data_IF_393965059991
#
_entry.id   IF_393965059991
#
_cell.length_a   1.000
_cell.length_b   1.000
_cell.length_c   1.000
_cell.angle_alpha   90.00
_cell.angle_beta   90.00
_cell.angle_gamma   90.00
#
_symmetry.space_group_name_H-M   'P 1'
#
loop_
_entity.id
_entity.type
_entity.pdbx_description
1 polymer ?
#
# COMPACT_ATOMS: atom_id res chain seq x y z
N UNK A 1 -4.98 -10.66 8.01
CA UNK A 1 -4.43 -9.39 7.85
C UNK A 1 -4.19 -9.36 6.35
N UNK A 2 -4.47 -8.14 6.00
CA UNK A 2 -4.57 -7.61 4.39
C UNK A 2 -3.33 -6.60 4.38
N UNK A 3 -2.96 -7.06 3.30
CA UNK A 3 -1.36 -6.57 2.77
C UNK A 3 -1.97 -5.47 1.61
N UNK A 4 -1.22 -4.31 1.26
CA UNK A 4 -1.91 -3.77 0.41
C UNK A 4 -0.55 -3.69 -0.54
N UNK A 5 -0.78 -3.93 -1.77
CA UNK A 5 0.59 -4.37 -2.67
C UNK A 5 0.21 -3.17 -3.84
N UNK A 6 0.82 -2.45 -4.74
CA UNK A 6 0.89 -1.63 -5.35
C UNK A 6 1.48 -0.53 -5.58
N UNK A 7 1.66 0.00 -6.70
CA UNK A 7 3.04 1.12 -6.66
C UNK A 7 2.57 2.27 -6.91
N UNK A 8 3.36 3.10 -6.14
CA UNK A 8 3.13 4.31 -5.48
C UNK A 8 2.39 5.45 -6.30
N UNK A 9 1.57 6.06 -5.40
CA UNK A 9 0.63 7.22 -6.08
C UNK A 9 -0.86 6.42 -7.14
N UNK A 10 -0.66 5.48 -6.17
CA UNK A 10 -2.13 4.61 -6.53
C UNK A 10 -3.41 4.90 -5.43
N UNK A 11 -2.94 5.98 -4.67
CA UNK A 11 -4.35 5.47 -3.44
C UNK A 11 -4.74 5.13 -2.48
N UNK A 12 -3.22 4.39 -2.21
CA UNK A 12 -3.32 3.08 -0.82
C UNK A 12 -3.48 4.05 0.56
N UNK A 13 -3.14 4.67 0.53
CA UNK A 13 -3.08 5.84 1.77
C UNK A 13 -4.66 6.06 1.64
N UNK A 14 -5.52 5.85 0.77
CA UNK A 14 -6.60 6.23 0.87
C UNK A 14 -7.01 5.21 1.20
N UNK A 15 -7.17 4.21 0.71
CA UNK A 15 -7.64 2.46 0.75
C UNK A 15 -7.27 2.00 2.03
N UNK A 16 -6.11 2.24 2.76
CA UNK A 16 -5.60 1.66 3.83
C UNK A 16 -6.30 2.13 4.47
N UNK A 17 -7.42 3.42 4.54
CA UNK A 17 -7.68 4.68 6.12
C UNK A 17 -9.22 3.78 5.81
N UNK A 18 -9.83 3.77 4.99
CA UNK A 18 -11.48 3.12 4.02
C UNK A 18 -11.41 1.64 4.94
N UNK A 19 -10.46 0.59 4.56
CA UNK A 19 -10.17 -0.06 5.67
C UNK A 19 -10.02 -0.27 6.87
N UNK A 20 -8.79 -0.13 7.70
CA UNK A 20 -8.83 0.52 8.70
C UNK A 20 -9.88 1.47 9.66
N UNK A 21 -10.57 1.97 9.09
CA UNK A 21 -12.33 2.60 9.12
C UNK A 21 -12.74 1.84 10.03
N UNK A 22 -13.14 0.21 9.36
CA UNK A 22 -13.97 -0.91 9.40
C UNK A 22 -14.34 -1.10 10.73
N UNK A 23 -15.11 -1.22 11.23
CA UNK A 23 -15.26 -2.25 12.49
C UNK A 23 -14.57 -3.48 12.49
N UNK A 24 -13.51 -2.97 13.98
CA UNK A 24 -12.70 -4.56 13.81
C UNK A 24 -11.24 -4.43 13.12
N UNK A 25 -11.19 -3.62 12.38
CA UNK A 25 -9.94 -3.13 11.79
C UNK A 25 -8.64 -2.04 12.30
N UNK A 26 -7.97 -2.16 11.76
CA UNK A 26 -6.78 -1.03 12.17
C UNK A 26 -5.94 -0.85 11.04
N UNK A 27 -5.30 0.07 10.91
CA UNK A 27 -3.99 0.49 9.58
C UNK A 27 -2.90 0.60 10.15
N UNK A 28 -1.89 0.19 9.68
CA UNK A 28 -0.27 0.30 10.08
C UNK A 28 0.31 1.78 9.14
N UNK A 29 -0.08 1.63 7.98
CA UNK A 29 0.48 2.66 7.27
C UNK A 29 1.80 2.01 6.46
N UNK A 30 3.07 2.60 6.12
CA UNK A 30 3.93 1.93 5.21
C UNK A 30 4.78 1.28 6.38
N UNK A 31 4.60 0.21 6.84
CA UNK A 31 5.87 -0.25 8.25
C UNK A 31 6.50 -0.60 8.09
N UNK A 32 7.04 -0.62 7.09
CA UNK A 32 8.47 -0.92 6.14
C UNK A 32 8.90 0.54 6.35
N UNK A 33 8.65 1.30 6.45
CA UNK A 33 9.75 3.04 6.81
C UNK A 33 9.82 2.89 8.35
N UNK A 34 9.18 2.14 9.39
CA UNK A 34 9.38 1.95 10.37
C UNK A 34 10.83 2.25 10.70
N UNK A 35 11.33 1.06 10.64
CA UNK A 35 13.59 1.19 10.71
C UNK A 35 13.73 2.19 9.99
N UNK A 36 13.36 2.44 9.18
CA UNK A 36 14.35 3.57 7.87
C UNK A 36 14.09 4.90 7.92
N UNK A 37 12.81 5.34 8.64
CA UNK A 37 12.33 7.03 8.59
C UNK A 37 12.25 7.49 9.76
N UNK A 38 10.64 6.71 10.10
CA UNK A 38 9.59 6.68 11.13
C UNK A 38 10.39 6.87 12.65
N UNK A 39 11.12 5.85 13.07
CA UNK A 39 11.46 5.58 14.64
C UNK A 39 13.22 6.52 14.30
N UNK A 40 14.23 6.29 13.20
CA UNK A 40 15.14 7.42 13.56
C UNK A 40 14.59 9.10 13.29
N UNK A 41 14.00 9.50 12.09
CA UNK A 41 13.54 10.90 11.88
C UNK A 41 12.35 11.27 12.85
N UNK A 42 11.88 10.52 13.91
CA UNK A 42 10.58 10.53 14.79
C UNK A 42 9.52 11.43 13.76
N UNK A 43 9.58 10.84 12.89
CA UNK A 43 8.51 11.23 12.01
C UNK A 43 6.86 11.76 13.02
N UNK A 44 6.10 12.15 12.01
CA UNK A 44 4.98 12.11 12.51
C UNK A 44 3.65 10.92 12.37
N UNK A 45 3.76 10.51 13.53
CA UNK A 45 2.21 9.24 13.37
C UNK A 45 1.21 9.99 12.62
N UNK A 46 0.08 9.27 11.56
CA UNK A 46 -0.79 9.26 11.07
C UNK A 46 -1.96 10.59 12.63
N UNK A 47 -2.02 10.38 13.88
CA UNK A 47 -2.59 10.77 14.64
C UNK A 47 -2.07 12.29 15.04
N UNK A 48 -1.17 12.79 14.09
CA UNK A 48 -0.22 14.05 14.10
C UNK A 48 0.68 14.07 15.39
N UNK A 49 0.72 13.39 15.81
CA UNK A 49 1.70 13.58 17.09
C UNK A 49 3.26 12.52 16.35
N UNK A 50 4.30 13.24 16.96
CA UNK A 50 5.58 12.43 16.56
C UNK A 50 5.44 11.27 17.29
N UNK A 51 6.43 10.45 16.29
CA UNK A 51 6.46 8.33 16.91
C UNK A 51 6.60 8.78 18.53
N UNK A 52 7.66 9.01 18.90
CA UNK A 52 8.38 9.41 20.18
C UNK A 52 7.36 9.60 21.42
N UNK A 53 6.29 10.39 20.60
CA UNK A 53 5.54 11.20 21.62
C UNK A 53 3.85 9.99 21.35
N UNK A 54 3.59 9.36 20.53
CA UNK A 54 2.46 8.79 20.25
C UNK A 54 1.75 7.90 21.18
N UNK A 55 0.92 7.65 21.92
CA UNK A 55 0.72 6.72 22.78
C UNK A 55 0.39 5.40 22.25
N UNK A 56 -0.13 5.15 21.13
CA UNK A 56 -0.39 4.02 20.41
C UNK A 56 0.37 2.85 19.98
N UNK A 57 2.15 3.99 19.44
CA UNK A 57 3.16 3.10 18.62
C UNK A 57 3.56 3.12 20.11
N UNK A 58 4.16 4.05 21.35
CA UNK A 58 4.90 3.28 22.01
C UNK A 58 4.27 2.18 22.96
N UNK A 59 3.03 2.52 23.45
CA UNK A 59 2.59 0.78 23.66
C UNK A 59 2.81 -0.37 22.70
N UNK A 60 2.81 -0.76 21.47
CA UNK A 60 3.08 -1.18 20.42
C UNK A 60 4.46 -1.86 20.29
N UNK A 61 5.41 -0.55 20.67
CA UNK A 61 6.69 -0.82 20.79
C UNK A 61 6.92 -1.72 22.03
N UNK A 62 5.86 -1.43 23.39
CA UNK A 62 6.34 -1.93 24.32
C UNK A 62 6.14 -3.29 24.54
N UNK A 63 4.99 -3.87 23.54
CA UNK A 63 4.58 -5.19 22.94
C UNK A 63 4.97 -5.84 22.77
N UNK A 64 5.93 -5.53 21.22
CA UNK A 64 6.53 -6.21 20.37
C UNK A 64 8.54 -6.34 20.88
N UNK A 65 8.77 -5.51 21.35
CA UNK A 65 10.59 -5.60 21.46
C UNK A 65 10.59 -4.93 22.67
N UNK A 66 10.18 -4.83 23.95
CA UNK A 66 10.04 -3.85 25.37
C UNK A 66 10.54 -1.99 25.13
N UNK A 67 10.28 -1.58 23.89
CA UNK A 67 10.38 -0.61 23.48
C UNK A 67 10.85 -0.46 21.36
N UNK A 68 11.28 0.96 21.17
CA UNK A 68 11.96 1.16 20.00
C UNK A 68 13.17 1.37 19.74
N UNK A 69 13.92 0.89 20.66
CA UNK A 69 15.12 0.20 20.97
C UNK A 69 16.19 0.59 19.25
N UNK A 70 17.04 1.52 19.38
CA UNK A 70 17.89 1.62 18.07
C UNK A 70 18.27 0.44 17.59
N UNK A 71 19.22 -0.44 18.06
CA UNK A 71 19.28 -2.07 18.18
C UNK A 71 18.31 -3.12 17.37
N UNK A 72 17.01 -2.54 17.74
CA UNK A 72 16.00 -3.79 17.02
C UNK A 72 15.76 -2.85 15.96
N UNK A 73 15.37 -1.96 15.28
CA UNK A 73 15.58 -0.93 14.29
C UNK A 73 16.58 -1.54 13.63
N UNK A 74 17.77 -1.44 13.61
CA UNK A 74 18.93 -1.95 12.92
C UNK A 74 18.66 -3.39 12.60
N UNK A 75 18.54 -4.34 13.51
CA UNK A 75 18.44 -5.72 12.78
C UNK A 75 16.81 -5.58 11.99
N UNK A 76 16.15 -4.99 12.21
CA UNK A 76 15.00 -5.08 11.52
C UNK A 76 14.92 -4.42 10.02
N UNK A 77 15.75 -3.67 9.82
CA UNK A 77 16.25 -3.04 8.29
C UNK A 77 16.97 -3.74 7.62
N UNK A 78 18.29 -4.40 8.65
CA UNK A 78 19.32 -5.43 8.11
C UNK A 78 18.15 -6.60 7.13
N UNK A 79 17.62 -7.17 8.28
CA UNK A 79 16.35 -8.20 8.20
C UNK A 79 15.90 -8.05 6.76
N UNK A 80 15.13 -6.77 6.41
CA UNK A 80 14.76 -6.47 5.08
C UNK A 80 15.20 -6.34 4.14
N UNK A 81 16.52 -5.97 4.22
CA UNK A 81 17.88 -5.49 3.19
C UNK A 81 18.01 -7.11 2.74
N UNK A 82 17.96 -8.32 3.56
CA UNK A 82 18.49 -10.08 3.07
C UNK A 82 17.48 -10.71 2.92
N UNK A 83 15.78 -10.01 3.10
CA UNK A 83 14.76 -10.79 3.12
C UNK A 83 14.01 -10.45 1.91
N UNK A 84 13.55 -8.85 1.64
CA UNK A 84 12.31 -8.21 1.38
C UNK A 84 13.16 -7.45 0.56
N UNK A 85 13.61 -7.40 -0.74
CA UNK A 85 14.64 -6.69 -1.77
C UNK A 85 13.83 -7.33 -3.28
N UNK A 86 13.50 -6.40 -4.07
CA UNK A 86 12.97 -6.48 -5.23
C UNK A 86 13.94 -7.92 -5.87
N UNK A 87 14.93 -7.61 -6.04
CA UNK A 87 15.35 -8.27 -6.54
C UNK A 87 15.38 -9.94 -5.74
N UNK A 88 15.01 -10.20 -4.61
CA UNK A 88 15.14 -11.52 -4.06
C UNK A 88 13.53 -12.39 -4.31
N UNK A 89 12.50 -11.56 -5.37
CA UNK A 89 11.30 -11.96 -5.45
C UNK A 89 11.61 -13.56 -5.72
N UNK A 90 12.24 -13.96 -6.87
CA UNK A 90 12.80 -14.87 -7.29
C UNK A 90 12.81 -16.23 -6.60
N UNK A 91 13.98 -15.86 -5.47
CA UNK A 91 14.44 -16.48 -4.04
C UNK A 91 13.64 -16.92 -3.29
N UNK A 92 12.50 -16.01 -3.07
CA UNK A 92 11.45 -16.09 -2.52
C UNK A 92 9.97 -17.30 -2.93
N UNK A 93 9.65 -16.85 -4.03
CA UNK A 93 9.33 -17.80 -5.24
C UNK A 93 9.83 -19.05 -5.08
N UNK A 94 10.73 -19.61 -4.60
CA UNK A 94 11.37 -20.77 -4.90
C UNK A 94 11.27 -21.28 -3.15
N UNK A 95 11.09 -20.46 -2.07
CA UNK A 95 11.13 -20.53 -1.25
C UNK A 95 9.53 -21.09 -0.81
N UNK A 96 8.58 -20.90 -1.35
CA UNK A 96 7.32 -21.04 -1.51
C UNK A 96 6.86 -22.38 -2.52
N UNK A 97 8.14 -23.05 -2.88
CA UNK A 97 7.52 -24.28 -3.30
C UNK A 97 8.74 -25.13 -2.84
N UNK A 98 9.12 -24.66 -1.81
CA UNK A 98 9.80 -25.51 -1.07
C UNK A 98 11.21 -25.75 -1.48
N UNK A 99 11.69 -24.98 -2.08
CA UNK A 99 13.53 -25.02 -2.84
C UNK A 99 13.74 -23.70 -1.98
N UNK A 100 14.75 -24.22 -1.33
CA UNK A 100 15.82 -22.79 -0.86
C UNK A 100 16.90 -23.60 0.20
N UNK A 101 17.77 -22.70 0.51
CA UNK A 101 18.85 -22.44 1.35
C UNK A 101 17.76 -22.47 2.87
N UNK A 102 18.85 -23.63 4.09
CA UNK A 102 18.07 -23.19 4.98
C UNK A 102 18.49 -22.38 6.27
N UNK A 103 19.71 -21.70 5.60
CA UNK A 103 20.07 -20.10 6.05
C UNK A 103 19.29 -19.25 5.25
N UNK A 104 18.51 -19.25 4.49
CA UNK A 104 17.36 -18.30 3.53
C UNK A 104 16.02 -18.15 4.68
N UNK A 105 15.98 -19.58 4.63
CA UNK A 105 14.06 -19.94 5.97
C UNK A 105 14.25 -19.51 6.99
N UNK A 106 15.47 -19.51 7.36
CA UNK A 106 15.98 -18.69 9.16
C UNK A 106 15.81 -17.55 8.77
N UNK A 107 16.50 -16.85 7.97
CA UNK A 107 16.08 -15.07 7.69
C UNK A 107 14.86 -14.80 7.59
N UNK A 108 13.79 -15.27 6.96
CA UNK A 108 12.82 -15.02 6.62
C UNK A 108 11.59 -15.62 8.16
N UNK A 109 12.18 -16.55 8.44
CA UNK A 109 11.23 -17.29 9.69
C UNK A 109 11.79 -15.74 10.81
N UNK A 110 12.60 -15.36 10.60
CA UNK A 110 13.18 -14.23 12.02
C UNK A 110 12.32 -13.17 11.31
N UNK A 111 12.42 -12.69 10.39
CA UNK A 111 11.67 -11.54 9.25
C UNK A 111 10.13 -11.70 9.60
N UNK A 112 9.45 -13.06 9.82
CA UNK A 112 8.21 -13.16 9.63
C UNK A 112 7.84 -12.70 11.29
N UNK A 113 8.63 -13.25 12.69
CA UNK A 113 8.73 -13.25 13.52
C UNK A 113 8.64 -11.55 14.03
N UNK A 114 9.74 -11.07 13.41
CA UNK A 114 9.86 -9.74 13.57
C UNK A 114 8.36 -8.61 13.75
N UNK A 115 7.94 -8.51 12.45
CA UNK A 115 6.91 -7.77 11.65
C UNK A 115 5.65 -8.79 12.31
N UNK A 116 5.18 -9.85 13.13
CA UNK A 116 4.56 -10.17 13.14
C UNK A 116 3.92 -9.78 14.80
N UNK A 117 5.50 -9.62 15.51
CA UNK A 117 5.40 -9.12 16.43
C UNK A 117 4.69 -7.80 16.84
N UNK A 118 4.79 -6.77 15.92
CA UNK A 118 4.76 -5.64 15.79
C UNK A 118 3.06 -5.93 15.26
N UNK A 119 2.52 -7.14 14.17
CA UNK A 119 1.18 -6.85 13.85
C UNK A 119 0.84 -7.00 15.27
N UNK A 120 0.57 -8.40 15.61
CA UNK A 120 -0.03 -8.86 16.75
C UNK A 120 -0.11 -7.32 18.21
N UNK A 121 0.67 -7.19 18.19
CA UNK A 121 0.75 -5.47 19.35
C UNK A 121 0.11 -4.51 18.91
N UNK A 122 -0.52 -4.14 17.74
CA UNK A 122 -1.19 -2.96 16.51
C UNK A 122 -2.49 -3.93 16.92
N UNK A 123 -2.47 -5.02 16.53
CA UNK A 123 -4.18 -5.61 16.42
C UNK A 123 -4.70 -5.57 18.63
N UNK A 124 -3.46 -6.02 19.24
CA UNK A 124 -4.11 -5.61 20.58
C UNK A 124 -4.33 -4.57 20.80
N UNK A 125 -3.87 -3.43 20.52
CA UNK A 125 -3.90 -2.38 21.24
C UNK A 125 -5.25 -1.64 20.34
N UNK A 126 -5.17 -1.81 18.98
CA UNK A 126 -6.35 -1.46 18.43
C UNK A 126 -7.76 -2.19 18.95
N UNK A 127 -7.32 -3.27 20.05
CA UNK A 127 -9.10 -4.29 19.85
C UNK A 127 -9.03 -4.79 18.46
N UNK A 128 -8.29 -4.75 17.45
CA UNK A 128 -8.87 -5.14 15.97
C UNK A 128 -8.72 -6.41 16.02
N UNK A 129 -9.13 -7.57 14.89
CA UNK A 129 -9.30 -8.69 14.52
C UNK A 129 -8.21 -9.00 13.19
N UNK A 130 -8.58 -7.47 12.17
CA UNK A 130 -7.71 -7.15 11.18
C UNK A 130 -6.53 -5.85 11.04
N UNK A 131 -5.64 -6.60 10.96
CA UNK A 131 -4.24 -4.97 10.34
C UNK A 131 -4.56 -5.22 8.71
N UNK A 132 -4.53 -3.78 8.56
CA UNK A 132 -4.05 -3.57 7.00
C UNK A 132 -2.57 -3.14 7.02
N UNK A 133 -1.64 -3.31 6.23
CA UNK A 133 -0.73 -2.66 5.86
C UNK A 133 -0.55 -2.09 4.71
N UNK A 134 -0.25 -1.08 4.32
CA UNK A 134 0.06 -0.10 2.97
C UNK A 134 1.43 -0.04 2.53
N UNK A 135 2.67 -0.93 2.94
CA UNK A 135 4.25 -1.10 2.59
C UNK A 135 3.98 -1.21 1.26
N UNK A 136 3.40 -1.89 0.50
CA UNK A 136 3.30 -1.78 -1.09
C UNK A 136 4.37 -2.77 -1.87
N UNK A 137 5.34 -2.95 -1.29
CA UNK A 137 6.16 -3.77 -1.80
C UNK A 137 6.19 -4.94 -1.96
N UNK A 138 5.96 -5.77 -3.32
CA UNK A 138 6.01 -7.35 -3.43
C UNK A 138 6.78 -7.83 -2.62
N UNK A 139 7.93 -8.05 -2.55
CA UNK A 139 9.30 -8.93 -1.72
C UNK A 139 8.59 -9.26 0.32
N UNK A 140 8.11 -7.90 0.08
CA UNK A 140 7.69 -7.64 1.64
C UNK A 140 6.42 -8.42 2.12
N UNK A 141 5.41 -8.41 1.21
CA UNK A 141 3.99 -9.51 1.35
C UNK A 141 4.66 -10.75 0.63
N UNK A 142 4.97 -10.76 -0.10
CA UNK A 142 5.80 -11.86 -0.39
C UNK A 142 6.61 -13.01 0.73
N UNK A 143 7.54 -12.50 1.31
CA UNK A 143 8.14 -13.14 2.59
C UNK A 143 7.18 -12.74 3.93
N UNK A 144 6.44 -12.20 3.79
CA UNK A 144 5.33 -12.56 4.95
C UNK A 144 4.47 -13.40 4.68
N UNK A 145 3.61 -13.14 3.45
CA UNK A 145 2.59 -14.58 2.99
C UNK A 145 2.93 -15.93 3.14
N UNK A 146 4.63 -15.89 3.14
CA UNK A 146 5.22 -17.45 3.30
C UNK A 146 4.84 -18.39 4.33
N UNK A 147 4.11 -17.40 5.37
CA UNK A 147 3.85 -18.04 7.02
C UNK A 147 2.75 -18.50 6.53
N UNK A 148 1.77 -18.27 5.38
CA UNK A 148 0.57 -19.14 5.07
C UNK A 148 0.77 -20.46 5.16
N UNK A 149 2.03 -21.31 4.49
CA UNK A 149 2.41 -22.52 4.59
C UNK A 149 2.68 -22.96 5.72
N UNK A 150 2.84 -22.53 6.57
CA UNK A 150 3.48 -22.92 7.88
C UNK A 150 3.02 -23.00 9.60
N UNK A 151 1.91 -22.19 9.45
CA UNK A 151 1.09 -21.56 10.35
C UNK A 151 -0.29 -21.08 10.15
N UNK A 152 -1.16 -22.55 10.27
CA UNK A 152 -2.62 -22.34 9.86
C UNK A 152 -3.21 -21.33 10.72
N UNK A 153 -2.77 -21.11 11.88
CA UNK A 153 -3.73 -19.61 12.55
C UNK A 153 -3.57 -18.32 11.84
N UNK A 154 -2.25 -18.14 10.69
CA UNK A 154 -2.08 -17.15 10.28
C UNK A 154 -2.74 -16.76 8.59
N UNK A 155 -3.65 -16.00 8.57
CA UNK A 155 -4.03 -15.33 7.37
C UNK A 155 -3.41 -14.49 7.02
N UNK A 156 -3.32 -14.15 5.51
CA UNK A 156 -2.80 -12.91 4.92
C UNK A 156 -3.56 -12.98 3.57
N UNK A 157 -4.59 -11.91 2.90
CA UNK A 157 -4.83 -11.65 1.69
C UNK A 157 -3.69 -10.43 1.16
N UNK A 158 -3.01 -10.55 -0.45
CA UNK A 158 -2.61 -9.22 -0.69
C UNK A 158 -4.02 -8.28 -1.33
N UNK A 159 -3.54 -7.45 -1.22
CA UNK A 159 -4.91 -6.29 -2.18
C UNK A 159 -3.96 -5.84 -3.30
N UNK A 160 -4.11 -5.93 -4.82
CA UNK A 160 -3.29 -5.33 -5.65
C UNK A 160 -4.08 -3.96 -6.14
N UNK A 161 -3.67 -3.02 -5.56
CA UNK A 161 -4.52 -1.89 -5.65
C UNK A 161 -3.95 -1.13 -6.92
N UNK A 162 -4.33 -1.42 -8.23
CA UNK A 162 -4.60 -0.22 -9.34
C UNK A 162 -4.85 0.70 -9.95
N UNK A 163 -3.80 1.28 -10.45
CA UNK A 163 -3.94 3.07 -10.75
C UNK A 163 -3.94 3.10 -12.48
N UNK A 164 -5.04 3.34 -13.35
CA UNK A 164 -4.28 4.03 -14.81
C UNK A 164 -2.72 4.34 -14.81
N UNK A 165 -2.14 3.51 -15.21
CA UNK A 165 -0.60 3.52 -14.90
C UNK A 165 -0.14 5.33 -16.31
N UNK A 166 -0.59 5.77 -16.87
CA UNK A 166 -0.84 7.05 -17.71
C UNK A 166 -1.21 8.19 -16.87
N UNK A 167 -2.38 8.40 -15.63
CA UNK A 167 -2.37 9.06 -14.04
C UNK A 167 -0.89 8.71 -13.19
N UNK A 168 -0.99 7.51 -13.33
CA UNK A 168 0.76 7.36 -12.02
C UNK A 168 1.87 7.73 -12.65
N UNK A 169 1.73 8.07 -13.82
CA UNK A 169 3.21 8.27 -14.54
C UNK A 169 3.48 10.05 -14.38
N UNK A 170 1.74 10.24 -14.44
CA UNK A 170 1.87 11.93 -14.33
C UNK A 170 1.93 12.53 -12.93
N UNK A 171 1.49 11.29 -12.14
CA UNK A 171 1.57 11.90 -10.69
C UNK A 171 2.79 12.05 -10.01
N UNK A 172 4.00 11.37 -10.54
CA UNK A 172 5.08 10.92 -10.31
C UNK A 172 6.11 12.30 -11.11
N UNK A 173 5.96 12.41 -12.14
CA UNK A 173 6.44 13.19 -13.27
C UNK A 173 6.82 15.13 -12.73
N UNK A 174 5.16 15.08 -11.79
CA UNK A 174 4.97 16.45 -11.71
C UNK A 174 5.64 16.75 -9.67
N UNK A 175 6.48 17.83 -9.55
CA UNK A 175 7.41 18.06 -8.78
C UNK A 175 6.52 19.06 -7.51
N UNK A 176 5.86 18.21 -7.44
CA UNK A 176 5.01 19.54 -6.21
C UNK A 176 4.21 18.59 -5.01
N UNK A 177 5.30 18.10 -4.01
CA UNK A 177 4.88 17.75 -3.13
C UNK A 177 6.07 18.17 -2.23
N UNK A 178 5.92 18.80 -0.74
CA UNK A 178 6.70 18.95 0.07
C UNK A 178 6.42 17.42 0.75
N UNK A 179 7.48 17.23 1.49
CA UNK A 179 7.06 15.67 2.54
C UNK A 179 6.69 16.55 3.89
N UNK A 180 5.55 17.16 4.65
CA UNK A 180 5.59 17.85 5.82
C UNK A 180 5.89 17.49 6.73
N UNK A 181 6.10 15.74 6.76
CA UNK A 181 6.61 14.65 7.81
C UNK A 181 8.23 14.62 8.12
N UNK A 182 9.03 15.10 7.23
CA UNK A 182 9.91 15.09 7.39
C UNK A 182 10.79 16.86 7.65
N UNK A 183 10.35 17.23 8.67
CA UNK A 183 10.70 18.58 8.75
C UNK A 183 11.01 19.76 7.76
N UNK A 184 10.50 19.48 6.46
CA UNK A 184 10.52 20.76 5.34
C UNK A 184 11.83 20.22 4.76
N UNK A 185 12.59 19.14 5.11
CA UNK A 185 14.16 19.15 4.26
C UNK A 185 14.06 18.18 2.96
N UNK A 186 13.47 17.50 2.69
CA UNK A 186 13.68 16.84 1.13
C UNK A 186 12.26 16.97 0.43
N UNK A 187 12.73 17.61 -0.73
CA UNK A 187 11.82 16.76 -1.79
C UNK A 187 11.94 15.66 -2.29
N UNK A 188 9.99 15.71 -2.56
CA UNK A 188 10.03 14.41 -3.26
C UNK A 188 10.79 13.72 -4.95
N UNK A 189 11.31 12.61 -5.10
CA UNK A 189 11.96 12.29 -6.00
C UNK A 189 10.87 12.53 -6.87
N UNK A 190 11.02 12.61 -8.32
CA UNK A 190 10.18 12.61 -8.96
C UNK A 190 10.93 11.42 -10.00
N UNK A 191 9.84 10.46 -11.18
CA UNK A 191 10.49 9.19 -11.68
C UNK A 191 10.14 10.25 -13.15
N UNK A 192 11.13 9.69 -14.22
CA UNK A 192 11.16 9.68 -15.38
C UNK A 192 9.44 8.81 -15.97
N UNK A 193 8.83 9.14 -17.09
CA UNK A 193 7.83 8.41 -17.31
C UNK A 193 7.91 7.51 -18.06
N UNK A 194 9.13 7.00 -18.57
CA UNK A 194 9.38 5.92 -19.68
C UNK A 194 9.78 4.30 -18.07
N UNK A 195 10.66 5.38 -16.76
CA UNK A 195 10.56 4.25 -15.75
C UNK A 195 9.84 4.17 -14.74
N UNK A 196 8.54 4.99 -14.36
CA UNK A 196 7.24 4.84 -14.08
C UNK A 196 6.83 3.87 -14.59
N UNK A 197 6.08 3.93 -16.08
CA UNK A 197 5.92 3.19 -17.05
C UNK A 197 6.22 1.85 -16.61
N UNK A 198 7.98 1.50 -16.79
CA UNK A 198 8.30 0.08 -16.59
C UNK A 198 8.36 -0.62 -15.08
N UNK A 199 8.54 -0.03 -14.29
CA UNK A 199 8.33 0.21 -12.56
C UNK A 199 6.85 -0.64 -12.29
N UNK A 200 5.68 0.02 -13.14
CA UNK A 200 4.39 -0.11 -12.45
C UNK A 200 3.92 -1.55 -13.71
N UNK A 201 4.52 -1.58 -14.24
CA UNK A 201 4.34 -3.17 -15.32
C UNK A 201 4.96 -4.17 -14.27
N UNK A 202 6.23 -3.95 -14.38
CA UNK A 202 6.76 -5.02 -13.52
C UNK A 202 6.52 -5.20 -12.64
N UNK A 203 6.16 -4.13 -11.31
CA UNK A 203 4.91 -4.62 -9.93
C UNK A 203 3.88 -5.40 -10.59
N UNK A 204 3.22 -5.11 -11.45
CA UNK A 204 1.52 -5.67 -11.66
C UNK A 204 1.97 -7.28 -12.14
N UNK A 205 3.09 -7.34 -13.28
CA UNK A 205 3.56 -8.53 -13.48
C UNK A 205 4.28 -9.46 -11.81
N UNK A 206 4.94 -9.17 -11.24
CA UNK A 206 5.17 -9.58 -9.69
C UNK A 206 4.23 -10.12 -9.05
N UNK A 207 2.84 -8.95 -8.60
CA UNK A 207 1.54 -9.55 -7.93
C UNK A 207 0.79 -10.64 -8.81
N UNK A 208 0.88 -10.79 -10.18
CA UNK A 208 0.42 -11.82 -10.65
C UNK A 208 0.88 -13.30 -10.46
N UNK A 209 2.49 -12.97 -10.67
CA UNK A 209 3.24 -14.46 -10.09
C UNK A 209 3.07 -14.49 -9.10
N UNK A 210 2.95 -13.95 -8.16
CA UNK A 210 2.90 -14.26 -6.29
C UNK A 210 1.72 -14.68 -6.58
N UNK A 211 0.24 -14.59 -6.74
CA UNK A 211 -0.71 -14.82 -7.05
C UNK A 211 -1.03 -16.11 -7.17
N UNK A 212 -0.19 -16.43 -8.48
CA UNK A 212 -0.05 -17.84 -9.22
C UNK A 212 1.11 -19.04 -8.55
N UNK A 213 2.25 -18.03 -7.79
CA UNK A 213 2.60 -19.16 -7.67
C UNK A 213 2.84 -19.65 -5.83
N UNK A 214 3.09 -18.81 -5.48
CA UNK A 214 3.13 -18.59 -3.95
C UNK A 214 2.38 -19.14 -2.97
N UNK A 215 0.70 -19.43 -3.11
CA UNK A 215 -0.69 -19.53 -2.67
C UNK A 215 -0.86 -18.22 -1.95
N UNK A 216 -0.37 -17.61 -1.94
CA UNK A 216 -1.16 -16.40 -0.88
C UNK A 216 -2.18 -15.64 -2.04
N UNK A 217 -3.38 -15.65 -1.65
CA UNK A 217 -4.77 -14.89 -2.17
C UNK A 217 -3.98 -13.80 -2.59
N UNK A 218 -4.11 -13.25 -3.75
CA UNK A 218 -4.37 -11.96 -4.59
C UNK A 218 -5.79 -11.44 -5.09
N UNK A 219 -6.09 -10.28 -4.50
CA UNK A 219 -7.32 -9.54 -4.72
C UNK A 219 -7.20 -8.73 -5.07
N UNK A 220 -7.73 -7.79 -6.65
CA UNK A 220 -7.66 -6.46 -7.35
C UNK A 220 -8.36 -5.66 -7.26
N UNK A 221 -8.35 -4.63 -6.52
CA UNK A 221 -9.30 -3.20 -6.84
C UNK A 221 -8.69 -2.22 -7.74
N UNK A 222 -9.40 -1.27 -8.34
CA UNK A 222 -9.00 -0.12 -9.20
C UNK A 222 -9.29 0.85 -8.16
N UNK A 223 -8.39 1.94 -8.73
CA UNK A 223 -8.86 3.31 -7.89
C UNK A 223 -9.22 3.86 -8.27
N UNK A 224 -9.77 4.11 -9.50
CA UNK A 224 -10.83 5.08 -10.06
C UNK A 224 -12.63 4.22 -9.95
N UNK A 225 -12.70 3.03 -9.92
CA UNK A 225 -13.70 2.51 -8.69
C UNK A 225 -14.17 3.03 -8.21
N UNK A 226 -12.62 2.58 -7.09
CA UNK A 226 -12.48 3.12 -5.29
C UNK A 226 -13.45 4.52 -5.28
N UNK A 227 -13.01 5.91 -6.40
CA UNK A 227 -13.13 7.06 -6.31
C UNK A 227 -14.46 7.41 -7.10
N UNK A 228 -14.73 6.92 -8.11
CA UNK A 228 -16.24 7.05 -8.51
C UNK A 228 -17.76 6.66 -7.77
N UNK A 229 -17.33 5.06 -7.18
CA UNK A 229 -18.20 3.98 -6.49
C UNK A 229 -17.30 3.24 -5.51
N UNK A 230 -17.24 4.48 -4.51
CA UNK A 230 -16.80 3.82 -3.35
C UNK A 230 -17.25 2.86 -2.73
N UNK A 231 -18.61 3.19 -2.06
CA UNK A 231 -18.90 1.62 -1.44
C UNK A 231 -19.22 0.71 -2.53
N UNK A 232 -19.30 0.97 -3.22
CA UNK A 232 -19.77 -0.26 -4.01
C UNK A 232 -18.37 -1.28 -4.15
N UNK A 233 -17.20 -0.68 -4.50
CA UNK A 233 -15.99 -0.99 -4.52
C UNK A 233 -15.27 -1.30 -3.42
N UNK A 234 -15.68 -0.95 -2.23
CA UNK A 234 -15.09 -1.40 -1.16
C UNK A 234 -16.28 -2.83 -0.65
N UNK A 235 -17.57 -2.53 -1.16
CA UNK A 235 -17.99 -3.56 -0.26
C UNK A 235 -17.83 -4.94 -1.67
N UNK A 236 -17.59 -4.93 -2.75
CA UNK A 236 -17.02 -5.62 -3.37
C UNK A 236 -15.39 -6.29 -2.63
N UNK A 237 -14.38 -5.37 -2.80
CA UNK A 237 -13.60 -5.66 -1.88
C UNK A 237 -13.62 -6.74 -0.49
N UNK A 238 -14.25 -5.93 0.59
CA UNK A 238 -14.65 -6.62 1.79
C UNK A 238 -15.67 -8.09 1.96
N UNK A 239 -16.28 -8.44 0.42
CA UNK A 239 -16.70 -9.61 0.03
C UNK A 239 -15.58 -10.39 -0.13
N UNK A 240 -14.49 -9.95 -0.90
CA UNK A 240 -13.75 -11.09 -1.06
C UNK A 240 -12.53 -11.16 -0.13
N UNK A 241 -12.73 -10.42 0.47
CA UNK A 241 -11.65 -10.74 1.63
C UNK A 241 -12.34 -11.58 2.94
N UNK A 242 -13.60 -12.06 2.73
CA UNK A 242 -14.62 -12.84 2.86
C UNK A 242 -15.31 -12.06 4.15
N UNK A 243 -15.63 -10.50 4.61
CA UNK A 243 -15.99 -10.21 5.62
C UNK A 243 -17.79 -10.21 4.67
N UNK A 244 -18.61 -11.08 5.76
CA UNK A 244 -19.87 -11.19 5.38
C UNK A 244 -20.73 -10.19 5.74
N UNK A 245 -20.96 -9.47 6.83
CA UNK A 245 -22.03 -8.05 6.65
C UNK A 245 -21.10 -7.04 6.16
N UNK A 246 -20.96 -6.44 4.42
CA UNK A 246 -20.61 -5.14 3.83
C UNK A 246 -20.89 -4.09 4.41
N UNK A 247 -22.04 -3.99 4.85
CA UNK A 247 -22.99 -2.86 5.14
C UNK A 247 -22.77 -2.12 6.82
N UNK A 248 -22.99 -3.33 7.71
CA UNK A 248 -22.15 -2.72 9.03
C UNK A 248 -20.77 -1.92 8.83
N UNK A 249 -19.55 -3.06 7.85
CA UNK A 249 -18.38 -2.42 7.69
C UNK A 249 -18.30 -0.94 6.75
N UNK A 250 -19.22 -0.65 6.46
CA UNK A 250 -19.02 0.75 5.55
C UNK A 250 -20.03 1.73 5.77
N UNK A 251 -20.65 2.02 7.28
CA UNK A 251 -21.07 3.02 7.55
C UNK A 251 -20.49 4.34 7.65
N UNK A 252 -18.98 4.69 7.33
CA UNK A 252 -18.38 5.34 7.16
C UNK A 252 -18.11 5.80 5.61
N UNK A 253 -18.52 5.42 4.65
CA UNK A 253 -18.30 5.46 3.40
C UNK A 253 -20.08 5.94 2.35
N UNK A 254 -19.93 7.62 2.13
CA UNK A 254 -21.17 7.65 0.94
C UNK A 254 -20.88 7.43 -0.01
N UNK A 255 -21.82 7.54 -0.92
CA UNK A 255 -21.64 7.54 -2.53
C UNK A 255 -20.66 8.39 -3.42
N UNK A 256 -19.97 9.27 -2.74
CA UNK A 256 -18.83 10.54 -3.40
C UNK A 256 -18.10 10.71 -2.14
N UNK A 257 -18.44 10.26 -0.68
CA UNK A 257 -17.37 10.98 0.25
C UNK A 257 -17.36 9.70 1.42
N UNK A 258 -16.26 9.84 2.19
CA UNK A 258 -15.69 9.05 3.55
C UNK A 258 -15.68 10.11 4.44
N UNK A 259 -15.76 9.75 5.87
CA UNK A 259 -16.02 9.97 6.93
C UNK A 259 -14.66 9.16 7.52
N UNK A 260 -13.61 10.07 7.72
CA UNK A 260 -12.44 9.38 8.65
C UNK A 260 -12.08 10.04 9.58
N UNK A 261 -11.40 8.85 10.99
CA UNK A 261 -11.14 9.55 12.14
C UNK A 261 -9.17 9.70 11.95
N UNK A 262 -8.86 9.98 13.01
CA UNK A 262 -7.44 10.56 12.94
C UNK A 262 -7.01 8.53 12.81
N UNK A 263 -5.71 8.36 12.47
CA UNK A 263 -5.10 6.99 12.26
C UNK A 263 -3.93 7.02 12.63
N UNK A 264 -3.40 5.29 13.28
CA UNK A 264 -2.26 5.44 13.90
C UNK A 264 -0.94 5.26 12.42
N UNK A 265 -1.73 5.08 11.08
CA UNK A 265 -0.82 4.76 9.95
C UNK A 265 0.39 5.55 10.08
N UNK A 266 1.45 5.04 9.65
CA UNK A 266 3.13 5.50 9.51
C UNK A 266 3.17 5.85 7.93
N UNK A 267 4.35 6.72 7.76
CA UNK A 267 4.48 7.42 6.17
C UNK A 267 3.50 7.51 5.70
N UNK A 268 3.78 6.92 4.41
CA UNK A 268 3.02 7.50 2.84
C UNK A 268 2.22 8.85 2.96
N UNK A 269 1.10 9.05 2.00
CA UNK A 269 0.83 10.02 1.68
C UNK A 269 0.31 11.08 2.79
N UNK A 270 0.76 12.68 2.24
CA UNK A 270 0.23 13.66 3.86
C UNK A 270 -1.24 13.80 3.48
N UNK A 271 -2.50 13.61 3.08
CA UNK A 271 -3.40 13.27 2.87
C UNK A 271 -3.76 12.19 4.45
N UNK A 272 -2.78 11.20 4.65
CA UNK A 272 -3.02 10.80 5.71
C UNK A 272 -3.66 11.39 7.39
N UNK A 273 -2.89 12.77 7.42
CA UNK A 273 -3.31 13.55 8.26
C UNK A 273 -5.06 14.69 7.95
N UNK A 274 -5.54 14.19 7.39
CA UNK A 274 -6.91 15.00 6.83
C UNK A 274 -7.82 13.89 7.80
N UNK A 275 -8.63 14.39 8.15
CA UNK A 275 -10.04 14.14 9.32
C UNK A 275 -10.92 14.88 8.91
N UNK A 276 -12.35 13.70 9.60
CA UNK A 276 -13.57 13.99 9.38
C UNK A 276 -13.91 13.72 7.93
N UNK A 277 -15.30 14.44 7.17
CA UNK A 277 -15.51 13.76 5.73
C UNK A 277 -14.89 14.43 4.78
N UNK A 278 -14.44 13.20 4.06
CA UNK A 278 -13.39 13.60 2.80
C UNK A 278 -14.17 13.78 1.38
N UNK A 279 -14.35 14.57 0.44
CA UNK A 279 -14.59 13.98 -0.96
C UNK A 279 -13.81 13.15 -1.86
N UNK A 280 -14.31 12.88 -2.62
CA UNK A 280 -13.72 11.51 -3.39
C UNK A 280 -13.96 12.09 -4.77
N UNK A 281 -12.77 12.83 -5.78
CA UNK A 281 -12.51 13.83 -6.47
C UNK A 281 -11.60 12.66 -7.59
N UNK A 282 -12.34 12.38 -8.07
CA UNK A 282 -11.14 11.70 -9.75
C UNK A 282 -10.17 12.57 -10.17
N UNK A 283 -8.92 12.14 -9.86
CA UNK A 283 -7.65 13.28 -10.68
C UNK A 283 -7.52 12.45 -11.74
N UNK A 284 -8.19 12.60 -13.02
CA UNK A 284 -7.93 12.92 -14.41
C UNK A 284 -7.24 14.05 -15.07
N UNK A 285 -6.75 14.60 -14.32
CA UNK A 285 -5.69 15.97 -15.35
C UNK A 285 -4.95 15.33 -15.93
N UNK A 286 -4.16 14.61 -16.14
CA UNK A 286 -3.02 13.62 -16.66
C UNK A 286 -4.22 13.49 -18.50
N UNK A 287 -5.65 13.50 -18.47
CA UNK A 287 -6.00 13.10 -19.35
C UNK A 287 -5.94 14.21 -20.28
N UNK A 288 -6.21 15.50 -20.15
CA UNK A 288 -5.81 16.87 -20.64
C UNK A 288 -4.79 17.51 -20.51
N UNK A 289 -3.59 17.09 -19.52
CA UNK A 289 -2.28 17.79 -19.66
C UNK A 289 -0.91 17.45 -20.42
N UNK A 290 -1.43 15.86 -19.88
CA UNK A 290 0.08 15.10 -20.38
C UNK A 290 0.44 14.85 -21.99
N UNK A 291 1.49 15.28 -22.55
CA UNK A 291 1.82 15.39 -23.31
C UNK A 291 1.10 13.86 -24.40
N UNK A 292 0.66 13.92 -25.71
CA UNK A 292 0.50 13.05 -26.42
C UNK A 292 1.11 11.78 -27.00
N UNK A 293 2.63 12.15 -27.23
CA UNK A 293 3.74 11.18 -27.27
C UNK A 293 4.07 10.48 -25.94
N UNK A 294 3.71 10.90 -24.75
CA UNK A 294 4.18 10.41 -23.08
C UNK A 294 2.94 9.55 -23.31
N UNK A 295 1.61 9.77 -23.61
CA UNK A 295 0.58 9.57 -22.70
C UNK A 295 0.64 7.70 -23.98
N UNK A 296 1.06 7.80 -25.66
CA UNK A 296 1.40 6.85 -26.25
C UNK A 296 2.41 5.95 -26.01
N UNK A 297 3.49 6.52 -25.28
CA UNK A 297 4.10 5.40 -24.74
C UNK A 297 3.87 4.76 -23.85
N UNK A 298 3.20 5.37 -22.85
CA UNK A 298 3.19 4.97 -21.49
C UNK A 298 2.26 3.47 -21.91
N UNK A 299 0.94 4.32 -22.93
CA UNK A 299 0.21 2.89 -23.31
C UNK A 299 0.63 1.74 -23.97
N UNK A 300 1.66 1.79 -24.56
CA UNK A 300 1.97 0.77 -25.33
C UNK A 300 3.46 -0.08 -24.58
N UNK A 301 3.86 0.67 -23.25
CA UNK A 301 4.64 -0.24 -22.18
C UNK A 301 3.99 -0.90 -21.55
N UNK A 302 2.36 -0.62 -21.53
CA UNK A 302 1.37 -1.14 -20.56
C UNK A 302 0.38 -2.04 -20.70
N UNK A 303 0.32 -1.77 -22.12
CA UNK A 303 -0.84 -2.14 -23.01
C UNK A 303 -1.70 -3.57 -22.50
N UNK A 304 -1.00 -4.71 -22.05
CA UNK A 304 -1.44 -5.98 -21.69
C UNK A 304 -2.17 -5.79 -20.34
N UNK A 305 -1.85 -5.25 -19.68
CA UNK A 305 -2.05 -4.88 -18.52
C UNK A 305 -3.71 -3.87 -18.22
N UNK A 306 -3.49 -2.56 -19.52
CA UNK A 306 -4.86 -1.70 -19.36
C UNK A 306 -6.06 -2.97 -20.02
N UNK A 307 -5.02 -3.84 -20.90
CA UNK A 307 -6.42 -4.64 -21.31
C UNK A 307 -7.61 -5.18 -20.08
N UNK A 308 -6.34 -6.23 -19.68
CA UNK A 308 -6.86 -7.26 -18.51
C UNK A 308 -7.18 -6.38 -17.20
N UNK A 309 -6.86 -5.06 -17.13
CA UNK A 309 -7.48 -4.56 -15.85
C UNK A 309 -8.73 -3.70 -16.39
N UNK A 310 -9.20 -3.71 -17.59
CA UNK A 310 -10.67 -3.37 -18.02
C UNK A 310 -10.55 -1.68 -18.60
N UNK A 311 -9.22 -1.12 -18.47
CA UNK A 311 -8.79 0.49 -18.64
C UNK A 311 -8.68 0.59 -20.45
N UNK A 312 -9.31 1.72 -20.70
CA UNK A 312 -9.15 1.95 -22.40
C UNK A 312 -7.82 2.11 -22.61
N UNK A 313 -7.63 1.29 -23.62
CA UNK A 313 -6.19 1.52 -24.40
C UNK A 313 -6.07 2.63 -25.46
N UNK A 314 -7.48 2.97 -26.53
CA UNK A 314 -7.07 4.19 -26.62
C UNK A 314 -8.51 5.12 -26.37
N UNK A 315 -7.79 6.19 -25.39
CA UNK A 315 -8.43 7.51 -25.05
C UNK A 315 -9.24 8.11 -26.40
N UNK A 316 -10.42 8.02 -26.71
CA UNK A 316 -10.82 9.12 -27.37
C UNK A 316 -10.92 10.50 -26.60
N UNK A 317 -10.47 11.74 -27.61
CA UNK A 317 -10.65 12.66 -26.88
C UNK A 317 -12.28 12.91 -26.45
N UNK A 318 -12.19 13.28 -24.84
CA UNK A 318 -13.78 13.11 -24.65
C UNK A 318 -14.58 14.87 -24.76
N UNK A 319 -15.12 14.72 -25.75
CA UNK A 319 -16.14 16.04 -26.63
C UNK A 319 -16.50 16.90 -25.55
N UNK A 320 -16.44 16.49 -24.15
CA UNK A 320 -17.25 17.28 -23.11
C UNK A 320 -15.89 18.36 -22.73
N UNK A 321 -15.04 17.90 -22.84
CA UNK A 321 -13.95 18.40 -22.15
C UNK A 321 -13.44 19.90 -23.20
N UNK A 322 -14.44 20.36 -22.87
CA UNK A 322 -14.01 21.86 -23.52
C UNK A 322 -12.49 22.38 -22.86
N UNK A 323 -11.62 22.80 -23.46
CA UNK A 323 -10.41 23.72 -23.73
C UNK A 323 -10.99 25.03 -22.72
N UNK A 324 -10.82 25.12 -21.44
CA UNK A 324 -10.84 26.46 -21.10
C UNK A 324 -9.28 27.06 -21.55
N UNK A 325 -9.44 27.84 -22.23
CA UNK A 325 -8.54 28.90 -22.51
C UNK A 325 -8.74 30.21 -21.59
N UNK A 326 -7.96 30.21 -21.16
CA UNK A 326 -7.13 31.45 -20.26
C UNK A 326 -5.76 31.83 -19.83
#
# INVERSE_FOLDING_TARGET
MVYLGGFGRSGSTLLERMLGACPGWTNVGELVDLPRSVQPDDERCGCGEPFSACPFWQSVGARSFGGWEPAAMQRLAALRGQVARQRLVPALLALAKGRGARRQRSLVEEYQSAYGAIYRAAAAESGATTVVDASKGPAHGLALGLRLATDPGYDLTMVNLVRDPRGVAWSWSRRKHERPQAGGRAEMWSIGVGRSAAQWAALQAEMDVIGRMSGIPVVRVRYEDLVAHPREALADLLSRLGVADTDEALTHVDDHAVTLAASHGLSGNPSRFQHGTLDLVTDDEWRRSMPPGERRMITTATWPWLRSYGYPVLQHPDPTITRRTA
#
